data_IF_513142610468
#
_entry.id   IF_513142610468
#
_cell.length_a   1.000
_cell.length_b   1.000
_cell.length_c   1.000
_cell.angle_alpha   90.00
_cell.angle_beta   90.00
_cell.angle_gamma   90.00
#
_symmetry.space_group_name_H-M   'P 1'
#
loop_
_entity.id
_entity.type
_entity.pdbx_description
1 polymer ?
#
# COMPACT_ATOMS: atom_id res chain seq x y z
N UNK A 1 -1.41 -7.30 7.48
CA UNK A 1 -0.21 -6.85 7.69
C UNK A 1 -0.40 -5.83 6.69
N UNK A 2 0.62 -4.17 7.35
CA UNK A 2 0.86 -3.32 6.87
C UNK A 2 2.19 -2.50 6.34
N UNK A 3 2.23 -2.47 4.74
CA UNK A 3 3.86 -2.03 4.55
C UNK A 3 3.60 -0.40 4.35
N UNK A 4 4.84 -0.32 3.98
CA UNK A 4 5.44 0.99 3.22
C UNK A 4 5.63 0.63 2.03
N UNK A 5 4.78 1.01 1.03
CA UNK A 5 6.16 0.41 -0.29
C UNK A 5 7.05 1.40 -0.96
N UNK A 6 8.26 0.58 -0.89
CA UNK A 6 9.29 1.23 -2.38
C UNK A 6 8.96 2.19 -3.28
N UNK A 7 9.60 3.67 -3.09
CA UNK A 7 8.76 4.81 -4.28
C UNK A 7 9.18 4.45 -5.70
N UNK A 8 10.10 3.12 -6.02
CA UNK A 8 10.01 2.69 -7.58
C UNK A 8 9.00 1.66 -7.71
N UNK A 9 8.19 2.26 -8.36
CA UNK A 9 7.00 0.97 -8.59
C UNK A 9 6.96 -0.49 -9.60
N UNK A 10 8.08 -0.79 -10.21
CA UNK A 10 8.33 -1.97 -10.61
C UNK A 10 8.65 -2.99 -9.29
N UNK A 11 9.14 -2.56 -8.00
CA UNK A 11 10.00 -3.22 -7.06
C UNK A 11 8.57 -3.08 -6.05
N UNK A 12 8.19 -2.00 -6.19
CA UNK A 12 6.34 -1.91 -5.16
C UNK A 12 5.70 -2.98 -5.39
N UNK A 13 5.46 -3.33 -6.99
CA UNK A 13 4.60 -4.39 -7.39
C UNK A 13 5.15 -5.55 -7.24
N UNK A 14 6.35 -5.77 -7.45
CA UNK A 14 7.13 -7.41 -7.17
C UNK A 14 6.55 -7.64 -6.01
N UNK A 15 6.93 -6.97 -4.73
CA UNK A 15 6.92 -7.05 -3.75
C UNK A 15 5.50 -7.36 -2.89
N UNK A 16 4.20 -6.53 -3.56
CA UNK A 16 2.76 -6.52 -3.37
C UNK A 16 2.61 -8.11 -4.26
N UNK A 17 3.57 -8.69 -4.85
CA UNK A 17 2.73 -9.87 -5.78
C UNK A 17 3.18 -11.09 -4.74
N UNK A 18 4.79 -11.17 -4.28
CA UNK A 18 5.44 -12.41 -3.54
C UNK A 18 4.63 -12.20 -2.34
N UNK A 19 4.15 -11.24 -1.45
CA UNK A 19 3.68 -10.84 -0.18
C UNK A 19 1.89 -11.89 0.02
N UNK A 20 1.45 -11.32 -1.90
CA UNK A 20 -0.21 -11.58 -1.98
C UNK A 20 0.20 -13.19 -2.05
N UNK A 21 1.14 -13.95 -2.90
CA UNK A 21 1.07 -14.99 -3.36
C UNK A 21 1.58 -15.89 -2.10
N UNK A 22 2.72 -15.16 -1.15
CA UNK A 22 2.64 -16.33 -0.11
C UNK A 22 1.65 -16.23 1.03
N UNK A 23 0.74 -15.01 1.25
CA UNK A 23 0.12 -15.20 2.65
C UNK A 23 -1.67 -15.11 2.17
N UNK A 24 -1.44 -14.99 0.76
CA UNK A 24 -3.07 -15.62 0.21
C UNK A 24 -3.81 -14.31 -0.19
N UNK A 25 -3.64 -13.06 0.79
CA UNK A 25 -4.63 -11.70 1.07
C UNK A 25 -3.49 -10.50 0.69
N UNK A 26 -4.31 -9.59 0.06
CA UNK A 26 -3.33 -8.68 0.22
C UNK A 26 -3.04 -7.77 1.44
N UNK A 27 -1.89 -7.63 1.22
CA UNK A 27 -1.80 -6.31 2.05
C UNK A 27 -2.30 -5.05 2.56
N UNK A 28 -2.24 -4.48 3.16
CA UNK A 28 -2.42 -2.97 3.48
C UNK A 28 -1.59 -2.23 3.23
N UNK A 29 -1.38 -0.51 2.62
CA UNK A 29 -0.15 -0.35 2.62
C UNK A 29 -0.32 1.50 2.71
N UNK A 30 0.79 1.89 3.27
CA UNK A 30 1.01 3.75 3.97
C UNK A 30 1.23 4.50 2.03
N UNK A 31 0.27 5.53 2.39
CA UNK A 31 0.54 6.53 1.85
C UNK A 31 1.18 7.33 2.51
N UNK A 32 2.53 7.82 2.23
CA UNK A 32 3.39 8.77 3.01
C UNK A 32 3.44 10.44 2.12
N UNK A 33 2.96 11.56 2.92
CA UNK A 33 3.41 13.10 2.12
C UNK A 33 4.68 13.80 2.89
N UNK A 34 5.02 14.72 2.01
CA UNK A 34 5.79 15.66 3.45
C UNK A 34 4.55 16.50 4.11
N UNK A 35 4.79 16.60 5.50
CA UNK A 35 4.42 17.24 6.03
C UNK A 35 4.91 18.67 6.25
N UNK A 36 4.08 19.88 6.32
CA UNK A 36 4.27 21.15 6.24
C UNK A 36 5.51 21.46 7.98
N UNK A 37 6.09 22.44 7.61
CA UNK A 37 7.17 23.08 8.35
C UNK A 37 8.21 23.10 8.22
N UNK A 38 9.35 23.73 8.61
CA UNK A 38 10.59 23.66 9.24
C UNK A 38 11.93 22.48 8.85
N UNK A 39 11.34 21.70 9.48
CA UNK A 39 11.72 20.38 9.54
C UNK A 39 11.12 19.17 8.51
N UNK A 40 12.25 18.50 7.42
CA UNK A 40 12.25 17.46 6.88
C UNK A 40 11.14 16.03 7.32
N UNK A 41 9.84 16.22 7.40
CA UNK A 41 9.11 14.74 8.24
C UNK A 41 7.57 14.37 7.09
N UNK A 42 7.66 13.12 7.45
CA UNK A 42 6.49 12.97 6.31
C UNK A 42 5.83 12.04 7.30
N UNK A 43 4.01 12.60 7.09
CA UNK A 43 2.87 11.85 7.65
C UNK A 43 2.15 11.13 6.84
N UNK A 44 1.50 9.88 7.75
CA UNK A 44 0.85 9.30 6.66
C UNK A 44 -0.55 9.47 6.24
N UNK A 45 -0.45 10.05 5.09
CA UNK A 45 -1.65 10.27 4.34
C UNK A 45 -2.67 9.75 3.66
N UNK A 46 -2.54 8.53 3.82
CA UNK A 46 -3.55 7.36 3.91
C UNK A 46 -2.73 5.57 4.10
N UNK A 47 -4.22 5.10 4.77
CA UNK A 47 -3.66 3.77 5.02
C UNK A 47 -4.61 3.12 3.75
N UNK A 48 -4.20 3.04 2.58
CA UNK A 48 -5.03 1.84 1.74
C UNK A 48 -4.96 0.28 2.09
N UNK A 49 -6.07 -0.38 1.76
CA UNK A 49 -6.45 -1.59 2.25
C UNK A 49 -7.12 -2.64 0.96
N UNK A 50 -5.77 -2.93 0.26
CA UNK A 50 -5.81 -3.22 -1.06
C UNK A 50 -6.79 -5.07 -1.41
N UNK A 51 -6.64 -5.15 0.07
CA UNK A 51 -7.85 -6.61 0.39
C UNK A 51 -9.65 -6.16 -0.30
N UNK A 52 -9.79 -5.18 0.12
CA UNK A 52 -11.03 -4.51 0.12
C UNK A 52 -11.18 -3.85 -1.29
N UNK A 53 -10.38 -3.30 -1.74
CA UNK A 53 -10.00 -3.24 -3.23
C UNK A 53 -10.39 -4.02 -4.13
N UNK A 54 -9.90 -5.33 -4.05
CA UNK A 54 -10.42 -6.79 -4.37
C UNK A 54 -11.60 -7.19 -4.36
N UNK A 55 -12.07 -6.91 -3.16
CA UNK A 55 -13.57 -7.82 -2.50
C UNK A 55 -14.32 -6.43 -3.44
N UNK A 56 -14.68 -4.97 -3.17
CA UNK A 56 -15.42 -4.23 -3.65
C UNK A 56 -15.74 -4.42 -5.55
N UNK A 57 -14.23 -4.83 -6.00
CA UNK A 57 -14.32 -4.92 -7.36
C UNK A 57 -15.12 -6.49 -7.61
N UNK A 58 -14.76 -7.49 -6.99
CA UNK A 58 -15.46 -8.27 -7.14
C UNK A 58 -17.04 -8.83 -6.81
N UNK A 59 -17.71 -7.51 -6.28
CA UNK A 59 -19.21 -7.27 -5.77
C UNK A 59 -19.59 -6.53 -7.15
N UNK A 60 -18.58 -6.15 -8.36
CA UNK A 60 -18.95 -5.76 -9.57
C UNK A 60 -19.48 -6.44 -10.73
N UNK A 61 -19.08 -7.86 -10.30
CA UNK A 61 -19.03 -8.59 -11.38
C UNK A 61 -20.22 -9.52 -11.55
#
# INVERSE_FOLDING_TARGET
MLINPPGFAATALALVAEIHGRMGHFPMILRLRPAEGPVTRFEVAEIINLQNVRDDSRKQR
#
